data_IF_623840417727
#
_entry.id   IF_623840417727
#
_cell.length_a   1.000
_cell.length_b   1.000
_cell.length_c   1.000
_cell.angle_alpha   90.00
_cell.angle_beta   90.00
_cell.angle_gamma   90.00
#
_symmetry.space_group_name_H-M   'P 1'
#
loop_
_entity.id
_entity.type
_entity.pdbx_description
1 polymer ?
#
# COMPACT_ATOMS: atom_id res chain seq x y z
N UNK A 1 -104.92 -7.93 63.44
CA UNK A 1 -104.74 -9.93 63.00
C UNK A 1 -104.05 -9.84 62.34
N UNK A 2 -102.93 -10.29 62.15
CA UNK A 2 -102.01 -11.25 61.51
C UNK A 2 -101.98 -13.06 61.48
N UNK A 3 -101.77 -13.65 60.49
CA UNK A 3 -100.70 -13.64 59.43
C UNK A 3 -100.90 -14.58 58.51
N UNK A 4 -100.23 -14.42 57.70
CA UNK A 4 -99.86 -16.08 56.86
C UNK A 4 -100.32 -16.07 55.53
N UNK A 5 -100.56 -15.82 53.98
CA UNK A 5 -100.16 -16.89 52.72
C UNK A 5 -99.85 -16.08 51.80
N UNK A 6 -99.54 -15.02 51.85
CA UNK A 6 -98.72 -14.06 50.52
C UNK A 6 -97.59 -15.14 50.19
N UNK A 7 -97.92 -15.53 49.07
CA UNK A 7 -96.45 -16.09 48.47
C UNK A 7 -95.06 -15.07 48.38
N UNK A 8 -94.07 -15.55 48.61
CA UNK A 8 -93.25 -15.24 48.32
C UNK A 8 -92.49 -14.06 47.32
N UNK A 9 -93.24 -14.42 45.94
CA UNK A 9 -93.37 -13.60 45.14
C UNK A 9 -94.52 -12.54 45.40
N UNK A 10 -95.42 -12.66 45.86
CA UNK A 10 -96.69 -11.41 46.21
C UNK A 10 -96.06 -10.44 46.97
N UNK A 11 -95.25 -11.11 47.92
CA UNK A 11 -94.58 -9.98 48.78
C UNK A 11 -93.48 -8.87 48.08
N UNK A 12 -92.74 -10.24 47.21
CA UNK A 12 -91.55 -9.05 46.61
C UNK A 12 -92.03 -8.22 45.35
N UNK A 13 -93.43 -8.36 44.63
CA UNK A 13 -94.16 -7.98 43.64
C UNK A 13 -94.53 -6.17 44.70
N UNK A 14 -95.11 -6.68 45.53
CA UNK A 14 -95.65 -5.65 46.43
C UNK A 14 -94.38 -4.59 46.84
N UNK A 15 -93.42 -5.30 47.24
CA UNK A 15 -91.92 -4.04 47.65
C UNK A 15 -91.33 -3.87 46.24
N UNK A 16 -91.50 -4.11 45.50
CA UNK A 16 -90.94 -4.00 43.91
C UNK A 16 -91.61 -2.80 43.55
N UNK A 17 -92.90 -2.95 43.88
CA UNK A 17 -93.72 -1.63 43.86
C UNK A 17 -94.18 -0.68 44.06
N UNK A 18 -93.89 -1.00 45.64
CA UNK A 18 -93.43 0.46 46.90
C UNK A 18 -92.17 1.35 46.51
N UNK A 19 -91.28 0.08 46.26
CA UNK A 19 -89.73 0.68 45.46
C UNK A 19 -89.66 1.35 44.46
N UNK A 20 -90.70 1.16 43.75
CA UNK A 20 -90.84 1.89 42.17
C UNK A 20 -91.48 3.39 42.49
N UNK A 21 -92.96 2.78 43.40
CA UNK A 21 -93.82 4.71 43.71
C UNK A 21 -92.87 5.06 44.67
N UNK A 22 -92.05 4.73 45.78
CA UNK A 22 -90.78 5.60 46.30
C UNK A 22 -89.43 6.29 46.12
N UNK A 23 -89.51 6.27 44.54
CA UNK A 23 -88.42 6.47 44.51
C UNK A 23 -86.94 5.63 43.94
N UNK A 24 -86.74 4.69 45.47
CA UNK A 24 -85.95 4.09 45.61
C UNK A 24 -85.05 3.70 44.87
N UNK A 25 -85.50 2.89 43.46
CA UNK A 25 -84.56 2.13 42.85
C UNK A 25 -84.18 3.22 41.47
N UNK A 26 -84.31 4.51 41.37
CA UNK A 26 -83.84 5.57 40.69
C UNK A 26 -82.88 6.26 41.58
N UNK A 27 -82.68 6.46 42.89
CA UNK A 27 -82.07 7.00 43.63
C UNK A 27 -80.33 5.67 43.95
N UNK A 28 -80.94 4.19 43.40
CA UNK A 28 -79.64 3.55 44.26
C UNK A 28 -79.13 3.42 42.25
N UNK A 29 -80.28 3.47 40.96
CA UNK A 29 -79.07 3.87 39.71
C UNK A 29 -78.33 4.79 39.73
N UNK A 30 -78.96 6.29 40.23
CA UNK A 30 -78.12 7.09 40.55
C UNK A 30 -77.27 6.83 41.27
N UNK A 31 -77.12 6.46 42.36
CA UNK A 31 -75.90 6.08 43.27
C UNK A 31 -74.64 5.57 42.57
N UNK A 32 -75.45 4.09 41.63
CA UNK A 32 -74.43 3.10 41.40
C UNK A 32 -74.16 4.14 39.59
N UNK A 33 -74.42 5.17 39.11
CA UNK A 33 -74.14 5.69 37.89
C UNK A 33 -73.02 6.69 38.81
N UNK A 34 -72.76 7.04 39.52
CA UNK A 34 -72.01 8.13 40.31
C UNK A 34 -70.52 7.43 40.74
N UNK A 35 -71.22 6.08 41.18
CA UNK A 35 -70.06 5.20 41.57
C UNK A 35 -69.17 4.64 40.13
N UNK A 36 -69.81 4.36 39.44
CA UNK A 36 -69.40 4.02 37.78
C UNK A 36 -68.36 5.31 37.24
N UNK A 37 -69.39 6.71 37.18
CA UNK A 37 -68.36 7.66 36.62
C UNK A 37 -66.98 8.08 37.53
N UNK A 38 -67.22 8.20 39.39
CA UNK A 38 -65.75 8.01 40.03
C UNK A 38 -64.91 7.15 39.27
N UNK A 39 -64.82 5.86 39.25
CA UNK A 39 -64.10 4.70 38.73
C UNK A 39 -63.81 4.46 37.03
N UNK A 40 -64.77 5.36 36.46
CA UNK A 40 -64.17 6.03 34.78
C UNK A 40 -62.85 6.97 35.10
N UNK A 41 -63.44 7.91 35.99
CA UNK A 41 -62.28 9.04 36.12
C UNK A 41 -61.15 8.59 37.10
N UNK A 42 -61.11 7.87 37.75
CA UNK A 42 -60.28 7.29 38.67
C UNK A 42 -59.63 6.14 36.94
N UNK A 43 -59.91 5.74 36.19
CA UNK A 43 -59.24 4.82 35.38
C UNK A 43 -58.49 5.76 34.11
N UNK A 44 -59.62 7.13 34.15
CA UNK A 44 -58.99 8.05 33.04
C UNK A 44 -58.10 8.67 33.60
N UNK A 45 -57.33 9.28 35.02
CA UNK A 45 -56.32 9.98 35.50
C UNK A 45 -55.44 8.33 35.50
N UNK A 46 -56.07 7.73 35.43
CA UNK A 46 -54.84 6.58 35.23
C UNK A 46 -54.11 6.23 34.23
N UNK A 47 -54.71 6.48 32.96
CA UNK A 47 -54.23 6.30 31.92
C UNK A 47 -53.92 7.88 30.98
N UNK A 48 -54.47 8.79 31.73
CA UNK A 48 -53.42 10.11 31.68
C UNK A 48 -51.98 10.23 31.99
N UNK A 49 -51.80 9.60 33.38
CA UNK A 49 -50.42 9.55 34.27
C UNK A 49 -49.88 8.26 33.48
N UNK A 50 -50.48 7.45 32.32
CA UNK A 50 -49.27 6.48 31.93
C UNK A 50 -48.88 7.33 30.51
N UNK A 51 -47.44 6.83 30.14
CA UNK A 51 -46.52 7.75 29.05
C UNK A 51 -47.55 6.75 28.05
N UNK A 52 -48.11 7.73 26.87
CA UNK A 52 -48.50 7.10 25.21
C UNK A 52 -47.01 6.44 24.57
N UNK A 53 -46.84 5.42 24.56
CA UNK A 53 -46.12 4.33 23.87
C UNK A 53 -46.46 4.43 22.18
N UNK A 54 -47.27 4.80 21.83
CA UNK A 54 -47.40 5.04 20.41
C UNK A 54 -46.76 5.78 20.07
N UNK A 55 -46.74 6.79 20.27
CA UNK A 55 -46.42 8.20 19.86
C UNK A 55 -44.74 8.60 19.91
N UNK A 56 -44.17 8.06 20.91
CA UNK A 56 -42.73 7.79 21.19
C UNK A 56 -42.09 6.78 20.07
N UNK A 57 -43.10 5.73 19.95
CA UNK A 57 -42.51 4.78 19.13
C UNK A 57 -42.62 5.05 17.41
N UNK A 58 -43.84 5.68 17.40
CA UNK A 58 -43.43 6.34 15.90
C UNK A 58 -42.70 7.60 15.47
N UNK A 59 -42.10 8.34 16.66
CA UNK A 59 -41.37 9.16 16.33
C UNK A 59 -39.72 8.18 16.05
N UNK A 60 -39.90 7.41 16.85
CA UNK A 60 -37.89 6.34 16.21
C UNK A 60 -38.65 5.72 15.34
N UNK A 61 -39.13 5.14 15.13
CA UNK A 61 -39.43 4.48 13.41
C UNK A 61 -39.54 5.43 12.54
N UNK A 62 -40.00 6.69 12.59
CA UNK A 62 -39.61 7.83 11.70
C UNK A 62 -38.55 7.84 11.61
N UNK A 63 -37.61 8.22 12.84
CA UNK A 63 -36.07 8.55 12.76
C UNK A 63 -35.59 7.39 12.05
N UNK A 64 -35.58 6.24 12.98
CA UNK A 64 -34.47 5.31 12.11
C UNK A 64 -34.73 5.20 10.68
N UNK A 65 -36.30 5.30 10.27
CA UNK A 65 -36.23 5.23 8.73
C UNK A 65 -35.38 6.06 8.13
N UNK A 66 -35.25 7.98 8.76
CA UNK A 66 -34.35 8.74 8.37
C UNK A 66 -33.09 8.15 8.07
N UNK A 67 -32.78 7.82 9.20
CA UNK A 67 -30.91 7.08 9.65
C UNK A 67 -30.84 6.14 8.18
N UNK A 68 -31.68 4.63 8.17
CA UNK A 68 -31.48 4.08 7.77
C UNK A 68 -31.17 4.74 5.74
N UNK A 69 -32.28 5.39 5.77
CA UNK A 69 -31.80 5.81 4.31
C UNK A 69 -30.77 6.94 3.66
N UNK A 70 -30.58 7.31 5.03
CA UNK A 70 -29.25 8.01 4.48
C UNK A 70 -27.84 7.32 4.75
N UNK A 71 -28.13 6.04 5.30
CA UNK A 71 -27.14 4.84 5.46
C UNK A 71 -26.97 4.44 3.68
N UNK A 72 -28.25 4.09 3.23
CA UNK A 72 -27.72 3.56 2.12
C UNK A 72 -27.66 4.81 1.00
N UNK A 73 -28.25 5.96 0.86
CA UNK A 73 -27.11 6.95 -0.09
C UNK A 73 -26.39 6.75 0.56
N UNK A 74 -24.98 6.84 1.68
CA UNK A 74 -23.82 7.12 2.21
C UNK A 74 -23.55 5.98 1.28
N UNK A 75 -23.76 4.25 1.78
CA UNK A 75 -23.32 2.81 1.39
C UNK A 75 -23.52 3.33 -0.28
N UNK A 76 -24.75 4.21 -1.02
CA UNK A 76 -24.07 3.97 -2.56
C UNK A 76 -22.76 5.03 -3.12
N UNK A 77 -22.92 6.47 -2.32
CA UNK A 77 -21.69 7.18 -2.56
C UNK A 77 -20.38 6.48 -2.22
N UNK A 78 -20.10 5.62 -1.19
CA UNK A 78 -18.91 4.92 -1.36
C UNK A 78 -18.73 3.65 -2.58
N UNK A 79 -19.67 3.11 -2.70
CA UNK A 79 -19.64 2.29 -4.08
C UNK A 79 -19.13 3.04 -5.26
N UNK A 80 -19.48 4.31 -5.65
CA UNK A 80 -19.20 4.87 -6.43
C UNK A 80 -18.15 5.77 -6.44
N UNK A 81 -17.55 5.94 -5.51
CA UNK A 81 -16.18 6.67 -4.86
C UNK A 81 -15.20 5.06 -5.06
N UNK A 82 -15.35 4.21 -4.49
CA UNK A 82 -14.45 3.05 -4.79
C UNK A 82 -14.50 2.89 -6.15
N UNK A 83 -15.67 2.70 -7.57
CA UNK A 83 -15.64 2.65 -8.59
C UNK A 83 -14.35 3.87 -9.37
N UNK A 84 -14.91 4.94 -9.23
CA UNK A 84 -14.08 5.98 -9.80
C UNK A 84 -12.29 5.61 -9.45
N UNK A 85 -12.21 5.24 -8.42
CA UNK A 85 -10.65 5.63 -7.79
C UNK A 85 -10.34 4.25 -8.16
N UNK A 86 -10.86 3.15 -8.49
CA UNK A 86 -10.59 1.95 -9.87
C UNK A 86 -10.45 2.06 -10.84
N UNK A 87 -11.62 3.04 -11.35
CA UNK A 87 -11.16 3.77 -12.49
C UNK A 87 -10.03 4.33 -13.15
N UNK A 88 -9.93 5.20 -12.25
CA UNK A 88 -8.30 5.95 -12.26
C UNK A 88 -7.42 5.88 -12.00
N UNK A 89 -7.16 4.73 -11.29
CA UNK A 89 -6.08 4.03 -10.77
C UNK A 89 -5.59 2.74 -11.86
N UNK A 90 -6.75 2.29 -12.98
CA UNK A 90 -6.60 1.52 -14.01
C UNK A 90 -5.95 2.40 -15.20
N UNK A 91 -6.50 3.31 -15.40
CA UNK A 91 -6.20 4.74 -15.91
C UNK A 91 -4.49 4.79 -16.11
N UNK A 92 -4.47 5.29 -14.91
CA UNK A 92 -2.85 5.66 -14.54
C UNK A 92 -2.14 4.33 -14.74
N UNK A 93 -2.17 3.11 -14.13
CA UNK A 93 -1.26 1.90 -14.62
C UNK A 93 -1.27 2.04 -15.90
N UNK A 94 -2.43 1.36 -16.66
CA UNK A 94 -2.47 1.63 -18.11
C UNK A 94 -1.65 3.12 -19.36
N UNK A 95 -1.75 4.14 -18.44
CA UNK A 95 -0.98 5.20 -19.36
C UNK A 95 0.60 5.14 -18.53
N UNK A 96 0.91 4.68 -17.71
CA UNK A 96 2.72 4.56 -17.37
C UNK A 96 2.89 3.04 -18.38
N UNK A 97 2.46 2.28 -18.25
CA UNK A 97 2.74 0.96 -18.82
C UNK A 97 3.48 1.20 -20.45
N UNK A 98 1.99 2.12 -21.18
CA UNK A 98 2.04 2.65 -22.54
C UNK A 98 3.35 3.77 -22.75
N UNK A 99 3.37 4.55 -21.12
CA UNK A 99 4.46 5.82 -22.12
C UNK A 99 5.63 4.80 -21.31
N UNK A 100 5.94 4.63 -20.77
CA UNK A 100 6.84 3.43 -20.62
C UNK A 100 7.45 2.41 -21.44
N UNK A 101 6.59 1.70 -22.34
CA UNK A 101 7.08 1.15 -23.31
C UNK A 101 7.18 1.54 -24.34
N UNK A 102 6.74 3.48 -24.44
CA UNK A 102 7.42 4.00 -25.94
C UNK A 102 8.40 4.60 -25.71
N UNK A 103 8.95 5.11 -24.05
CA UNK A 103 9.85 5.64 -23.81
C UNK A 103 11.45 4.70 -23.54
N UNK A 104 10.78 3.21 -23.52
CA UNK A 104 11.73 1.99 -23.85
C UNK A 104 12.23 1.90 -24.59
N UNK A 105 11.34 1.54 -25.59
CA UNK A 105 11.21 1.30 -27.38
C UNK A 105 12.22 2.36 -27.63
N UNK A 106 12.10 3.79 -27.71
CA UNK A 106 13.57 4.79 -28.11
C UNK A 106 14.48 5.04 -27.29
N UNK A 107 14.81 4.51 -25.96
CA UNK A 107 15.72 4.03 -25.64
C UNK A 107 16.69 3.06 -25.90
N UNK A 108 15.95 1.78 -26.17
CA UNK A 108 16.71 0.85 -27.38
C UNK A 108 16.84 1.01 -28.66
N UNK A 109 16.21 1.85 -29.68
CA UNK A 109 16.65 2.07 -30.73
C UNK A 109 17.59 3.39 -30.78
N UNK A 110 17.79 3.95 -29.91
CA UNK A 110 19.09 5.11 -29.25
C UNK A 110 20.19 4.18 -28.91
N UNK A 111 20.16 3.12 -28.42
CA UNK A 111 20.95 2.13 -28.11
C UNK A 111 21.64 1.48 -29.35
N UNK A 112 20.56 1.07 -29.97
CA UNK A 112 21.47 0.26 -31.63
C UNK A 112 21.69 1.54 -32.39
N UNK A 113 21.34 2.53 -32.35
CA UNK A 113 21.82 3.53 -33.63
C UNK A 113 23.04 4.77 -33.08
N UNK A 114 23.74 3.98 -31.94
CA UNK A 114 24.73 4.34 -31.07
C UNK A 114 26.10 3.92 -32.42
N UNK A 115 27.45 5.11 -32.34
CA UNK A 115 28.19 4.56 -33.03
C UNK A 115 28.71 3.16 -32.27
N UNK A 116 29.38 2.36 -33.00
CA UNK A 116 30.05 1.03 -32.95
C UNK A 116 31.44 0.66 -31.87
N UNK A 117 32.04 1.93 -32.10
CA UNK A 117 32.81 2.81 -31.27
C UNK A 117 32.83 2.93 -29.56
N UNK A 118 31.15 3.39 -29.21
CA UNK A 118 30.73 3.05 -27.66
C UNK A 118 30.93 1.20 -27.64
N UNK A 119 30.61 0.42 -28.49
CA UNK A 119 30.30 -1.10 -27.58
C UNK A 119 31.74 -1.42 -28.18
N UNK A 120 32.72 -1.06 -28.58
CA UNK A 120 33.89 -2.14 -28.36
C UNK A 120 34.86 -1.38 -26.99
N UNK A 121 33.78 0.27 -26.64
CA UNK A 121 34.81 0.70 -25.79
C UNK A 121 34.07 -0.06 -24.19
N UNK A 122 33.05 -0.80 -24.26
CA UNK A 122 32.18 -1.35 -23.37
C UNK A 122 32.80 -2.70 -22.99
N UNK A 123 32.96 -3.41 -24.04
CA UNK A 123 34.17 -4.59 -24.45
C UNK A 123 35.71 -4.12 -23.66
N UNK A 124 36.16 -3.36 -24.51
CA UNK A 124 37.55 -2.72 -23.30
C UNK A 124 37.56 -2.70 -22.03
N UNK A 125 36.22 -2.23 -21.57
CA UNK A 125 36.44 -1.48 -20.26
C UNK A 125 35.96 -3.38 -19.67
N UNK A 126 34.80 -4.30 -20.08
CA UNK A 126 34.73 -5.27 -19.64
C UNK A 126 35.83 -6.32 -19.27
N UNK A 127 36.82 -6.38 -20.46
CA UNK A 127 37.94 -6.93 -20.61
C UNK A 127 38.91 -6.71 -19.50
N UNK A 128 39.12 -5.36 -19.03
CA UNK A 128 39.68 -4.33 -18.10
C UNK A 128 39.48 -5.08 -16.55
N UNK A 129 37.86 -5.16 -16.15
CA UNK A 129 37.45 -5.78 -15.01
C UNK A 129 37.89 -7.08 -14.88
N UNK A 130 37.58 -7.56 -16.35
CA UNK A 130 38.19 -9.27 -15.51
C UNK A 130 40.04 -9.30 -15.59
N UNK A 131 40.88 -7.97 -16.33
CA UNK A 131 42.23 -8.64 -15.69
C UNK A 131 42.17 -8.21 -14.66
N UNK A 132 41.76 -7.04 -13.87
CA UNK A 132 41.88 -6.54 -12.64
C UNK A 132 41.55 -7.66 -11.49
N UNK A 133 40.27 -8.50 -11.89
CA UNK A 133 39.89 -9.49 -11.05
C UNK A 133 41.27 -10.59 -10.97
N UNK A 134 41.65 -10.31 -11.90
CA UNK A 134 42.55 -11.64 -12.28
C UNK A 134 43.97 -10.85 -11.59
N UNK A 135 44.50 -9.95 -11.35
CA UNK A 135 45.64 -9.17 -10.80
C UNK A 135 45.53 -8.84 -9.52
N UNK A 136 44.52 -9.71 -8.74
CA UNK A 136 44.34 -9.73 -7.28
C UNK A 136 45.31 -10.78 -6.46
N UNK A 137 46.30 -10.08 -5.80
CA UNK A 137 47.17 -10.82 -4.98
C UNK A 137 47.40 -10.37 -3.32
N UNK A 138 47.47 -11.63 -2.80
CA UNK A 138 47.80 -11.73 -1.59
C UNK A 138 49.58 -11.97 -1.25
N UNK A 139 50.34 -10.96 -0.62
CA UNK A 139 51.82 -10.93 -0.50
C UNK A 139 51.69 -11.54 1.30
N UNK A 140 52.27 -12.25 1.55
CA UNK A 140 52.89 -12.63 2.63
C UNK A 140 54.96 -12.42 2.89
N UNK A 141 54.46 -11.10 3.31
CA UNK A 141 56.15 -10.59 3.79
C UNK A 141 56.13 -11.00 4.86
N UNK A 142 57.78 -12.09 5.24
CA UNK A 142 57.74 -12.08 6.35
C UNK A 142 58.50 -10.95 7.20
N UNK A 143 58.18 -10.68 8.32
CA UNK A 143 58.32 -9.47 9.49
C UNK A 143 59.05 -9.76 10.31
N UNK A 144 59.36 -8.61 11.14
CA UNK A 144 59.54 -8.98 12.97
C UNK A 144 58.47 -7.92 12.98
N UNK A 145 58.40 -8.04 14.22
CA UNK A 145 57.33 -7.54 15.45
C UNK A 145 58.48 -6.56 16.44
N UNK A 146 57.60 -5.90 16.92
CA UNK A 146 58.70 -4.59 18.03
C UNK A 146 58.67 -5.20 18.49
N UNK A 147 58.85 -7.05 19.01
CA UNK A 147 59.43 -8.07 19.89
C UNK A 147 60.91 -8.65 19.79
N UNK A 148 61.00 -8.32 18.29
CA UNK A 148 62.01 -9.35 17.21
C UNK A 148 61.22 -10.80 16.75
N UNK A 149 60.14 -10.82 17.50
CA UNK A 149 59.49 -11.81 16.71
C UNK A 149 58.95 -12.15 15.78
N UNK A 150 59.52 -13.62 15.20
CA UNK A 150 59.29 -13.37 13.19
C UNK A 150 57.37 -13.42 13.19
N UNK A 151 57.13 -12.21 12.25
CA UNK A 151 55.39 -12.26 12.15
C UNK A 151 55.09 -12.21 10.43
N UNK A 152 54.26 -12.65 9.92
CA UNK A 152 53.58 -13.19 8.47
C UNK A 152 52.81 -11.24 8.52
N UNK A 153 53.48 -10.34 7.72
CA UNK A 153 52.67 -9.68 7.56
C UNK A 153 51.90 -10.05 6.24
N UNK A 154 50.35 -10.17 6.09
CA UNK A 154 49.70 -10.36 5.02
C UNK A 154 49.50 -8.97 4.85
N UNK A 155 49.75 -8.38 3.18
CA UNK A 155 49.53 -7.25 2.31
C UNK A 155 49.25 -7.49 1.04
N UNK A 156 47.81 -7.31 1.10
CA UNK A 156 46.91 -7.05 -0.09
C UNK A 156 46.37 -6.05 -1.22
N UNK A 157 46.66 -6.17 -2.01
CA UNK A 157 46.61 -5.48 -3.81
C UNK A 157 44.54 -4.85 -3.29
N UNK A 158 43.96 -5.23 -2.59
CA UNK A 158 42.61 -5.35 -2.89
C UNK A 158 41.68 -3.67 -2.46
N UNK A 159 42.31 -2.99 -1.85
CA UNK A 159 42.11 -1.73 -2.00
C UNK A 159 42.00 -0.85 -3.25
N UNK A 160 43.02 -1.52 -3.89
CA UNK A 160 43.44 -0.62 -5.34
C UNK A 160 42.82 -1.34 -6.18
N UNK A 161 42.63 -2.08 -6.32
CA UNK A 161 41.67 -3.05 -7.25
C UNK A 161 40.67 -2.60 -6.99
N UNK A 162 39.59 -2.70 -5.60
CA UNK A 162 38.76 -2.26 -5.59
C UNK A 162 37.74 -0.86 -6.18
N UNK A 163 38.86 0.29 -6.29
CA UNK A 163 38.78 1.50 -6.70
C UNK A 163 39.01 1.19 -8.30
N UNK A 164 39.82 0.62 -8.96
CA UNK A 164 39.93 1.04 -10.14
C UNK A 164 38.40 0.07 -10.49
N UNK A 165 38.06 -0.78 -10.23
CA UNK A 165 37.12 -1.50 -10.96
C UNK A 165 35.82 -0.71 -10.66
N UNK A 166 35.69 0.14 -9.67
CA UNK A 166 34.54 0.98 -9.35
C UNK A 166 34.88 1.85 -10.44
N UNK A 167 36.07 2.37 -10.65
CA UNK A 167 35.89 3.61 -11.65
C UNK A 167 35.79 3.05 -12.94
N UNK A 168 36.45 1.49 -13.73
CA UNK A 168 35.73 0.85 -14.95
C UNK A 168 34.10 1.30 -14.76
N UNK A 169 33.32 0.40 -13.75
CA UNK A 169 31.74 0.63 -13.77
C UNK A 169 31.15 1.59 -13.63
N UNK A 170 31.30 2.98 -12.99
CA UNK A 170 31.36 4.11 -13.39
C UNK A 170 30.95 4.77 -14.75
N UNK A 171 32.76 4.46 -15.49
CA UNK A 171 32.58 4.30 -16.68
C UNK A 171 31.71 3.44 -17.69
N UNK A 172 31.39 2.49 -17.50
CA UNK A 172 30.48 2.06 -18.44
C UNK A 172 29.36 2.11 -18.10
N UNK A 173 28.61 2.43 -16.74
CA UNK A 173 27.45 3.36 -16.65
C UNK A 173 27.37 4.33 -17.53
N UNK A 174 28.81 5.53 -17.73
CA UNK A 174 28.44 7.06 -18.35
C UNK A 174 28.59 6.11 -19.68
N UNK A 175 29.17 5.65 -20.10
CA UNK A 175 29.24 5.59 -22.09
C UNK A 175 27.65 4.87 -22.11
N UNK A 176 26.78 4.06 -21.14
CA UNK A 176 25.24 3.40 -21.83
C UNK A 176 24.61 4.86 -21.52
N UNK A 177 25.11 5.78 -20.57
CA UNK A 177 24.10 7.17 -20.36
C UNK A 177 24.40 7.67 -21.90
N UNK A 178 25.61 8.11 -22.49
CA UNK A 178 25.80 8.33 -23.41
C UNK A 178 25.42 7.82 -24.61
N UNK A 179 25.40 6.50 -24.74
CA UNK A 179 24.60 5.70 -26.01
C UNK A 179 23.24 6.14 -26.02
N UNK A 180 22.64 6.49 -24.68
CA UNK A 180 20.91 6.89 -24.93
C UNK A 180 20.65 8.78 -24.59
N UNK A 181 22.08 9.21 -25.23
CA UNK A 181 21.85 10.38 -25.42
C UNK A 181 22.00 10.98 -27.14
N UNK A 182 20.64 10.77 -26.95
CA UNK A 182 20.26 11.15 -28.43
C UNK A 182 20.15 12.72 -29.32
N UNK A 183 20.91 13.50 -28.00
CA UNK A 183 21.15 14.82 -28.66
C UNK A 183 22.28 15.42 -29.09
N UNK A 184 23.55 14.51 -28.34
CA UNK A 184 25.12 14.89 -28.84
C UNK A 184 25.42 13.97 -30.24
N UNK A 185 25.77 14.93 -31.18
CA UNK A 185 26.39 14.07 -32.15
C UNK A 185 27.33 13.06 -32.11
N UNK A 186 27.14 12.00 -33.45
CA UNK A 186 28.40 10.69 -33.38
C UNK A 186 29.82 11.09 -32.88
N UNK A 187 30.35 12.47 -33.39
CA UNK A 187 31.51 12.26 -33.15
C UNK A 187 31.47 13.06 -32.48
N UNK A 188 31.21 13.51 -31.59
CA UNK A 188 31.18 14.04 -30.38
C UNK A 188 31.20 12.95 -29.05
N UNK A 189 30.22 12.24 -29.46
CA UNK A 189 30.09 11.24 -28.79
C UNK A 189 31.19 10.07 -28.58
N UNK A 190 31.38 9.74 -29.70
CA UNK A 190 33.29 9.05 -30.05
C UNK A 190 34.15 9.60 -28.93
N UNK A 191 34.55 11.03 -28.78
CA UNK A 191 35.67 11.76 -28.42
C UNK A 191 35.13 11.30 -27.04
N UNK A 192 34.22 11.89 -26.40
CA UNK A 192 33.41 11.34 -25.19
C UNK A 192 33.64 10.45 -24.43
N UNK A 193 33.36 9.51 -24.90
CA UNK A 193 33.85 7.78 -24.98
C UNK A 193 34.99 7.88 -24.95
N UNK A 194 35.98 8.15 -25.70
CA UNK A 194 37.76 7.94 -25.53
C UNK A 194 38.26 8.44 -24.30
N UNK A 195 37.49 9.93 -23.96
CA UNK A 195 37.87 10.81 -23.03
C UNK A 195 37.67 9.64 -21.32
N UNK A 196 36.10 9.16 -21.04
CA UNK A 196 35.44 8.48 -19.87
C UNK A 196 37.03 7.31 -20.12
N UNK A 197 36.78 6.48 -21.10
CA UNK A 197 37.81 5.03 -21.20
C UNK A 197 39.24 5.39 -20.76
N UNK A 198 39.82 6.31 -21.31
CA UNK A 198 41.25 6.87 -21.15
C UNK A 198 41.52 7.02 -19.57
N UNK A 199 40.34 7.82 -19.04
CA UNK A 199 40.22 8.19 -17.54
C UNK A 199 39.96 7.05 -16.46
N UNK A 200 38.99 6.30 -16.97
CA UNK A 200 38.93 5.00 -16.35
C UNK A 200 40.18 4.00 -16.54
N UNK A 201 40.81 3.78 -17.49
CA UNK A 201 41.92 2.71 -17.60
C UNK A 201 43.15 3.56 -16.89
N UNK A 202 43.29 4.95 -16.69
CA UNK A 202 44.59 4.94 -15.71
C UNK A 202 44.45 4.22 -14.26
N UNK A 203 43.55 4.32 -13.57
CA UNK A 203 44.19 3.40 -12.36
C UNK A 203 44.20 1.46 -12.72
N UNK A 204 43.12 1.29 -13.76
CA UNK A 204 43.85 -0.11 -13.89
C UNK A 204 45.16 -0.80 -14.35
N UNK A 205 45.30 0.76 -14.86
CA UNK A 205 47.03 0.68 -15.65
C UNK A 205 48.10 0.65 -14.10
N UNK A 206 47.99 0.67 -13.15
CA UNK A 206 48.76 0.20 -12.24
C UNK A 206 48.80 -1.19 -11.93
N UNK A 207 48.02 -1.95 -12.21
CA UNK A 207 47.83 -2.89 -11.89
C UNK A 207 48.12 -3.87 -13.43
N UNK A 208 47.41 -3.42 -14.67
CA UNK A 208 47.13 -4.04 -15.94
C UNK A 208 48.64 -3.64 -16.55
N UNK A 209 49.72 -4.52 -17.26
CA UNK A 209 50.96 -4.05 -17.82
C UNK A 209 50.49 -3.25 -18.90
N UNK A 210 51.32 -1.91 -19.28
CA UNK A 210 50.26 -1.19 -20.62
C UNK A 210 50.55 -1.94 -22.03
N UNK A 211 51.67 -2.71 -22.10
CA UNK A 211 52.30 -3.66 -23.10
C UNK A 211 51.21 -4.75 -22.97
N UNK A 212 50.73 -4.99 -22.31
CA UNK A 212 49.86 -6.50 -22.48
C UNK A 212 48.72 -6.32 -23.08
N UNK A 213 47.95 -5.34 -22.33
CA UNK A 213 46.80 -4.00 -23.15
C UNK A 213 46.82 -3.55 -24.10
N UNK A 214 48.14 -3.31 -24.88
CA UNK A 214 48.09 -2.89 -26.01
C UNK A 214 47.94 -4.39 -27.31
N UNK A 215 48.64 -5.45 -26.79
CA UNK A 215 48.98 -7.10 -27.30
C UNK A 215 47.10 -7.44 -27.38
N UNK A 216 46.20 -6.73 -26.84
CA UNK A 216 44.70 -7.54 -26.03
C UNK A 216 43.71 -7.77 -27.21
N UNK A 217 44.17 -7.04 -28.80
CA UNK A 217 43.44 -7.93 -29.82
C UNK A 217 44.35 -9.10 -30.54
N UNK A 218 45.58 -9.29 -30.48
CA UNK A 218 46.72 -9.92 -31.48
C UNK A 218 46.94 -11.10 -30.54
N UNK A 219 47.00 -11.46 -29.26
CA UNK A 219 46.93 -12.52 -28.20
C UNK A 219 45.90 -13.27 -27.35
N UNK A 220 45.62 -14.30 -27.52
CA UNK A 220 44.54 -15.01 -26.84
C UNK A 220 44.44 -14.39 -25.35
N UNK A 221 42.99 -14.37 -24.67
CA UNK A 221 43.17 -13.73 -23.43
C UNK A 221 43.67 -14.33 -22.13
N UNK A 222 43.86 -15.94 -22.18
CA UNK A 222 43.94 -16.87 -21.44
C UNK A 222 45.92 -16.79 -20.87
N UNK A 223 46.53 -16.19 -22.15
CA UNK A 223 47.89 -15.60 -22.17
C UNK A 223 48.04 -14.54 -21.56
N UNK A 224 47.81 -13.43 -21.67
CA UNK A 224 47.19 -11.86 -21.11
C UNK A 224 46.74 -12.58 -19.02
N UNK A 225 45.96 -12.77 -19.35
CA UNK A 225 45.49 -13.35 -17.89
C UNK A 225 46.38 -13.98 -16.96
N UNK A 226 47.08 -15.18 -17.30
CA UNK A 226 48.32 -15.97 -17.29
C UNK A 226 49.03 -14.94 -16.80
N UNK A 227 49.74 -14.47 -17.50
CA UNK A 227 50.71 -12.91 -17.56
C UNK A 227 50.30 -11.81 -16.04
N UNK A 228 48.94 -11.30 -16.22
CA UNK A 228 48.28 -10.83 -15.35
C UNK A 228 48.43 -11.05 -13.82
N UNK A 229 47.92 -12.46 -14.09
CA UNK A 229 48.12 -13.34 -12.23
C UNK A 229 49.39 -13.73 -12.31
N UNK A 230 50.60 -13.51 -12.46
CA UNK A 230 52.06 -13.55 -12.40
C UNK A 230 52.24 -15.39 -12.45
N UNK A 231 51.43 -16.16 -13.19
CA UNK A 231 51.58 -17.33 -14.03
C UNK A 231 52.83 -17.28 -14.76
N UNK A 232 53.64 -16.30 -15.07
CA UNK A 232 54.79 -16.91 -15.67
C UNK A 232 55.73 -17.48 -15.46
N UNK A 233 56.15 -18.76 -15.69
CA UNK A 233 56.79 -19.98 -15.27
C UNK A 233 57.85 -19.89 -14.01
#
# INVERSE_FOLDING_TARGET
MKPQNQTQAERLAELELLANETGLLDELKMRQRVEIDKRRMELAAKLDALPNPERELATLAKEAARVHAAREKAAAEDREADRLDKETTGRLVMATMMKAGERQHILTELERAAPPELEDALDDLSLADNLLRSAFRVDEVAGRNWLGQRVKKVTSNLDGISSARKQIADAQQSIRELARDGRTPSVAMVSRCAEIVEAALQLAFEFIPVKLWDLRRSKPLSDIVAEVTGYAE
#
